data_IF_043138158742
#
_entry.id   IF_043138158742
#
_cell.length_a   1.000
_cell.length_b   1.000
_cell.length_c   1.000
_cell.angle_alpha   90.00
_cell.angle_beta   90.00
_cell.angle_gamma   90.00
#
_symmetry.space_group_name_H-M   'P 1'
#
loop_
_entity.id
_entity.type
_entity.pdbx_description
1 polymer ?
#
# COMPACT_ATOMS: atom_id res chain seq x y z
N UNK A 1 -7.50 24.49 6.68
CA UNK A 1 -7.73 24.98 5.73
C UNK A 1 -6.19 26.03 5.10
N UNK A 2 -5.55 26.81 6.09
CA UNK A 2 -4.48 27.01 5.26
C UNK A 2 -3.12 26.76 4.70
N UNK A 3 -3.02 25.17 4.93
CA UNK A 3 -2.23 24.58 4.58
C UNK A 3 -2.67 24.42 2.88
N UNK A 4 -3.69 23.89 2.63
CA UNK A 4 -4.38 23.55 1.70
C UNK A 4 -4.00 24.53 0.25
N UNK A 5 -4.42 26.00 0.77
CA UNK A 5 -4.48 26.79 -0.01
C UNK A 5 -3.01 27.55 -0.24
N UNK A 6 -1.90 26.84 1.02
CA UNK A 6 -0.55 27.29 0.60
C UNK A 6 -0.29 26.35 -0.61
N UNK A 7 -0.84 25.56 -0.52
CA UNK A 7 -0.02 24.15 -1.54
C UNK A 7 -0.33 24.14 -3.07
N UNK A 8 -1.40 24.61 -2.85
CA UNK A 8 -2.32 24.88 -3.93
C UNK A 8 -2.10 26.05 -4.96
N UNK A 9 -1.79 27.28 -4.31
CA UNK A 9 -1.18 28.35 -4.37
C UNK A 9 0.08 28.54 -5.13
N UNK A 10 1.03 27.55 -4.30
CA UNK A 10 2.20 27.54 -5.06
C UNK A 10 2.39 26.10 -6.17
N UNK A 11 1.22 25.45 -6.63
CA UNK A 11 1.25 24.55 -7.53
C UNK A 11 2.04 23.40 -7.30
N UNK A 12 2.16 22.88 -5.53
CA UNK A 12 2.49 21.49 -5.26
C UNK A 12 1.80 20.56 -5.06
N UNK A 13 0.39 21.11 -5.41
CA UNK A 13 -0.96 19.55 -5.48
C UNK A 13 -1.53 20.02 -6.57
N UNK A 14 -2.20 18.81 -7.10
CA UNK A 14 -3.71 18.99 -7.90
C UNK A 14 -4.91 19.71 -7.56
N UNK A 15 -4.84 20.48 -6.14
CA UNK A 15 -6.56 20.88 -5.81
C UNK A 15 -6.85 19.49 -4.61
N UNK A 16 -6.72 18.62 -4.77
CA UNK A 16 -6.79 17.71 -3.81
C UNK A 16 -6.32 17.79 -2.46
N UNK A 17 -7.55 17.09 -1.64
CA UNK A 17 -6.61 17.52 -0.03
C UNK A 17 -5.14 16.20 0.22
N UNK A 18 -4.15 17.33 0.85
CA UNK A 18 -3.08 16.75 0.95
C UNK A 18 -2.32 16.83 2.04
N UNK A 19 -2.15 15.87 3.14
CA UNK A 19 -1.34 15.81 4.41
C UNK A 19 0.12 16.26 4.07
N UNK A 20 0.62 17.29 5.21
CA UNK A 20 2.29 17.65 4.49
C UNK A 20 2.93 16.03 5.21
N UNK A 21 3.96 16.61 4.48
CA UNK A 21 5.08 15.19 4.78
C UNK A 21 5.71 15.64 5.43
N UNK A 22 5.62 15.96 7.00
CA UNK A 22 6.46 16.71 8.33
C UNK A 22 7.13 15.11 8.36
N UNK A 23 8.38 15.40 8.99
CA UNK A 23 10.00 14.89 8.97
C UNK A 23 9.28 14.09 9.90
N UNK A 24 8.74 14.09 11.23
CA UNK A 24 8.18 13.38 11.92
C UNK A 24 7.17 12.50 11.59
N UNK A 25 6.05 12.57 10.73
CA UNK A 25 5.33 11.53 10.34
C UNK A 25 6.41 11.05 9.51
N UNK A 26 6.91 11.60 8.51
CA UNK A 26 7.95 10.25 7.43
C UNK A 26 8.64 9.69 8.49
N UNK A 27 9.36 9.74 9.34
CA UNK A 27 10.51 9.41 9.94
C UNK A 27 9.50 8.12 10.98
N UNK A 28 8.33 8.69 11.31
CA UNK A 28 7.24 7.50 12.18
C UNK A 28 7.07 5.77 11.10
N UNK A 29 6.69 6.88 9.93
CA UNK A 29 6.19 5.60 8.92
C UNK A 29 7.87 4.76 8.58
N UNK A 30 8.82 5.25 8.50
CA UNK A 30 9.92 4.22 8.32
C UNK A 30 10.74 4.00 9.43
N UNK A 31 10.32 4.08 10.63
CA UNK A 31 10.64 3.13 11.27
C UNK A 31 9.67 1.86 12.16
N UNK A 32 8.05 2.69 11.61
CA UNK A 32 7.18 1.52 11.61
C UNK A 32 7.68 0.18 10.93
N UNK A 33 8.62 0.37 9.64
CA UNK A 33 8.58 -0.21 8.45
C UNK A 33 9.73 -1.00 9.13
N UNK A 34 11.02 -0.38 9.75
CA UNK A 34 11.72 -0.52 10.27
C UNK A 34 13.13 -0.51 9.18
N UNK A 35 13.17 0.67 8.16
CA UNK A 35 13.77 0.60 6.78
C UNK A 35 14.46 2.16 7.42
N UNK A 36 15.89 2.12 6.96
CA UNK A 36 16.06 3.42 6.68
C UNK A 36 16.18 4.31 5.45
N UNK A 37 15.80 5.05 5.85
CA UNK A 37 15.55 6.74 4.70
C UNK A 37 16.10 6.18 3.15
N UNK A 38 17.48 5.84 3.17
CA UNK A 38 18.36 5.89 2.23
C UNK A 38 18.07 4.39 1.45
N UNK A 39 17.40 3.34 2.12
CA UNK A 39 17.24 2.13 1.36
C UNK A 39 16.74 2.19 0.07
N UNK A 40 17.38 1.91 -0.58
CA UNK A 40 16.82 1.58 -2.04
C UNK A 40 15.96 0.33 -2.27
N UNK A 41 14.48 0.57 -2.78
CA UNK A 41 13.96 -0.16 -2.81
C UNK A 41 13.88 -0.84 -4.18
N UNK A 42 13.73 0.39 -5.42
CA UNK A 42 14.44 -0.64 -6.61
C UNK A 42 14.64 1.05 -7.19
N UNK A 43 15.10 0.39 -8.90
CA UNK A 43 15.26 1.38 -9.88
C UNK A 43 13.97 1.25 -10.89
N UNK A 44 13.39 2.32 -11.18
CA UNK A 44 12.27 2.30 -12.18
C UNK A 44 13.00 2.15 -13.55
N UNK A 45 12.56 1.25 -13.99
CA UNK A 45 13.85 0.72 -15.35
C UNK A 45 13.35 1.81 -16.85
N UNK A 46 12.77 2.23 -17.32
CA UNK A 46 12.84 3.41 -18.10
C UNK A 46 12.81 4.63 -17.99
N UNK A 47 12.85 5.39 -16.79
CA UNK A 47 13.53 6.55 -16.23
C UNK A 47 14.63 6.65 -15.35
N UNK A 48 15.07 5.01 -14.85
CA UNK A 48 16.50 5.18 -14.60
C UNK A 48 16.47 5.73 -13.21
N UNK A 49 15.36 5.69 -12.48
CA UNK A 49 15.24 6.49 -11.41
C UNK A 49 15.17 6.00 -9.97
N UNK A 50 15.90 5.96 -9.12
CA UNK A 50 16.10 4.99 -7.89
C UNK A 50 14.96 5.64 -7.23
N UNK A 51 14.05 4.92 -6.61
CA UNK A 51 13.03 4.24 -5.44
C UNK A 51 13.73 4.24 -4.28
N UNK A 52 13.70 4.51 -3.77
CA UNK A 52 14.29 4.88 -2.15
C UNK A 52 12.70 4.91 -0.85
N UNK A 53 13.15 3.92 0.11
CA UNK A 53 12.51 3.80 1.13
C UNK A 53 11.65 5.58 1.76
N UNK A 54 12.48 6.37 1.50
CA UNK A 54 12.14 8.12 2.05
C UNK A 54 10.90 8.80 1.01
N UNK A 55 11.64 8.26 -0.40
CA UNK A 55 10.42 8.75 -1.85
C UNK A 55 9.02 8.06 -1.28
N UNK A 56 9.03 6.80 -0.76
CA UNK A 56 7.76 6.30 -0.98
C UNK A 56 7.47 6.83 0.47
N UNK A 57 7.73 6.89 1.53
CA UNK A 57 7.29 7.63 2.59
C UNK A 57 6.62 8.41 2.59
N UNK A 58 7.15 9.47 1.98
CA UNK A 58 6.58 11.47 2.02
C UNK A 58 5.67 10.84 0.88
N UNK A 59 5.27 10.50 -0.44
CA UNK A 59 4.02 10.44 -1.06
C UNK A 59 2.86 9.75 -0.51
N UNK A 60 3.17 8.68 1.08
CA UNK A 60 2.41 7.66 1.59
C UNK A 60 1.58 8.74 1.92
N UNK A 61 2.57 9.55 3.02
CA UNK A 61 2.12 10.70 3.76
C UNK A 61 1.64 11.63 3.50
N UNK A 62 1.80 12.03 2.19
CA UNK A 62 0.76 13.24 1.03
C UNK A 62 -0.77 12.59 1.04
N UNK A 63 -0.11 11.01 0.57
CA UNK A 63 -1.63 10.15 0.51
C UNK A 63 -2.91 10.32 1.41
N UNK A 64 -1.82 10.62 2.86
CA UNK A 64 -2.86 10.47 4.24
C UNK A 64 -2.29 8.87 4.65
N UNK A 65 -1.46 8.42 3.96
CA UNK A 65 -1.31 7.11 4.68
C UNK A 65 -0.79 6.81 6.26
N UNK A 66 -1.14 6.22 7.13
CA UNK A 66 -0.67 5.92 8.28
C UNK A 66 0.42 5.16 8.59
N UNK A 67 1.47 5.28 9.50
CA UNK A 67 2.79 4.81 9.38
C UNK A 67 2.31 3.48 9.40
N UNK A 68 1.18 3.09 10.01
CA UNK A 68 1.00 0.68 10.51
C UNK A 68 0.84 0.85 9.19
N UNK A 69 0.11 1.38 8.13
CA UNK A 69 -0.06 1.07 6.83
C UNK A 69 1.12 0.84 5.76
N UNK A 70 2.05 1.51 6.64
CA UNK A 70 3.34 1.68 5.43
C UNK A 70 4.22 0.94 4.92
N UNK A 71 4.41 -0.19 5.91
CA UNK A 71 4.83 -1.54 5.15
C UNK A 71 4.15 -1.91 3.99
N UNK A 72 2.77 -2.44 3.77
CA UNK A 72 1.91 -2.51 2.50
C UNK A 72 2.23 -1.75 1.36
N UNK A 73 2.07 -0.32 2.02
CA UNK A 73 2.74 0.58 0.67
C UNK A 73 4.04 0.06 0.02
N UNK A 74 5.23 -0.09 0.72
CA UNK A 74 6.31 -0.26 0.27
C UNK A 74 6.59 -1.90 -0.75
N UNK A 75 5.58 -2.57 -0.19
CA UNK A 75 5.21 -4.08 -0.34
C UNK A 75 4.25 -3.81 -1.87
N UNK A 76 3.72 -3.16 -2.16
CA UNK A 76 2.54 -2.24 -2.88
C UNK A 76 4.19 -2.16 -4.19
N UNK A 77 4.98 -1.29 -3.62
CA UNK A 77 5.51 -0.54 -4.75
C UNK A 77 7.14 -1.53 -5.35
N UNK A 78 7.00 -2.46 -4.09
CA UNK A 78 8.22 -3.56 -4.43
C UNK A 78 7.42 -4.74 -5.79
N UNK A 79 6.68 -4.67 -5.88
CA UNK A 79 5.15 -5.88 -6.78
C UNK A 79 5.57 -4.63 -8.07
N UNK A 80 4.53 -3.35 -7.82
CA UNK A 80 4.89 -2.44 -8.89
C UNK A 80 5.71 -2.05 -10.03
N UNK A 81 7.31 -2.58 -9.40
CA UNK A 81 8.83 -2.40 -10.07
C UNK A 81 8.87 -3.11 -10.70
N UNK A 82 8.41 -4.78 -10.28
CA UNK A 82 8.99 -5.69 -10.91
C UNK A 82 8.46 -5.88 -12.90
N UNK A 83 9.57 -6.23 -13.42
CA UNK A 83 9.33 -5.41 -14.98
C UNK A 83 8.02 -6.30 -15.88
N UNK A 84 7.58 -7.10 -14.97
CA UNK A 84 6.03 -7.65 -15.40
C UNK A 84 4.87 -6.88 -15.48
N UNK A 85 4.86 -6.20 -14.84
CA UNK A 85 3.94 -5.00 -14.35
C UNK A 85 4.11 -4.03 -15.22
N UNK A 86 4.99 -3.32 -15.56
CA UNK A 86 5.30 -2.51 -16.87
C UNK A 86 5.12 -1.23 -15.89
N UNK A 87 5.47 -0.80 -14.99
CA UNK A 87 4.79 0.48 -13.91
C UNK A 87 5.27 1.60 -15.23
N UNK A 88 5.72 1.74 -15.86
CA UNK A 88 6.21 2.78 -16.94
C UNK A 88 4.80 3.10 -17.39
N UNK A 89 4.16 2.53 -18.60
CA UNK A 89 2.55 2.17 -19.15
C UNK A 89 1.67 2.51 -18.41
N UNK A 90 1.78 1.99 -17.06
CA UNK A 90 0.54 2.65 -16.41
C UNK A 90 0.96 4.10 -15.97
N UNK A 91 2.07 4.71 -15.73
CA UNK A 91 2.32 5.91 -15.02
C UNK A 91 2.28 7.11 -15.94
N UNK A 92 2.47 6.59 -17.54
CA UNK A 92 2.61 7.82 -18.91
C UNK A 92 1.25 7.77 -19.54
N UNK A 93 0.39 6.92 -18.99
CA UNK A 93 -0.86 7.28 -19.34
C UNK A 93 -1.76 8.51 -18.88
N UNK A 94 -2.39 9.05 -20.13
CA UNK A 94 -3.41 10.20 -19.64
C UNK A 94 -4.71 9.92 -19.73
N UNK A 95 -4.58 7.91 -19.33
CA UNK A 95 -5.98 7.55 -19.42
C UNK A 95 -6.83 7.50 -17.96
N UNK A 96 -5.86 7.85 -17.35
CA UNK A 96 -6.03 7.53 -15.63
C UNK A 96 -6.00 5.98 -15.52
N UNK A 97 -5.01 5.35 -15.03
CA UNK A 97 -5.24 3.96 -14.63
C UNK A 97 -4.90 3.58 -13.28
N UNK A 98 -6.26 3.14 -12.98
CA UNK A 98 -6.16 2.76 -11.15
C UNK A 98 -5.60 1.36 -11.00
N UNK A 99 -4.60 1.66 -10.10
CA UNK A 99 -4.01 0.19 -10.00
C UNK A 99 -5.12 -0.89 -8.88
N UNK A 100 -5.06 -1.45 -9.48
CA UNK A 100 -5.89 -2.26 -8.67
C UNK A 100 -5.02 -3.62 -7.54
N UNK A 101 -4.80 -3.55 -6.22
CA UNK A 101 -4.39 -4.27 -5.39
C UNK A 101 -5.20 -5.19 -4.64
N UNK A 102 -4.39 -6.57 -4.77
CA UNK A 102 -5.45 -7.72 -3.87
C UNK A 102 -4.29 -7.92 -2.73
N UNK A 103 -4.17 -7.97 -1.44
CA UNK A 103 -3.25 -8.12 -0.36
C UNK A 103 -4.09 -9.16 0.85
N UNK A 104 -3.51 -9.81 0.69
CA UNK A 104 -3.57 -11.78 1.45
C UNK A 104 -2.69 -11.56 2.77
N UNK A 105 -3.34 -11.97 3.81
CA UNK A 105 -2.50 -12.55 4.97
C UNK A 105 -2.92 -11.34 6.43
N UNK A 106 -1.89 -11.16 7.40
CA UNK A 106 -2.33 -10.85 8.82
C UNK A 106 -2.28 -9.26 8.77
N UNK A 107 -1.77 -8.49 7.88
CA UNK A 107 -2.05 -7.13 7.51
C UNK A 107 -3.25 -6.70 6.78
N UNK A 108 -4.45 -7.71 6.42
CA UNK A 108 -5.40 -7.46 5.48
C UNK A 108 -6.32 -6.98 6.52
N UNK A 109 -6.16 -7.31 7.69
CA UNK A 109 -7.08 -6.49 9.03
C UNK A 109 -6.87 -5.40 9.24
N UNK A 110 -5.66 -4.92 8.61
CA UNK A 110 -5.13 -3.65 9.13
C UNK A 110 -5.72 -2.31 7.62
N UNK A 111 -5.17 -2.59 6.71
CA UNK A 111 -5.76 -2.07 5.65
C UNK A 111 -7.52 -2.04 5.30
N UNK A 112 -7.83 -2.77 5.78
CA UNK A 112 -9.40 -2.65 6.14
C UNK A 112 -10.12 -1.39 6.97
N UNK A 113 -9.38 -0.86 8.52
CA UNK A 113 -9.43 -0.19 8.73
C UNK A 113 -8.71 1.21 8.29
N UNK A 114 -7.56 0.75 7.71
CA UNK A 114 -6.69 1.80 7.12
C UNK A 114 -6.88 3.05 6.06
N UNK A 115 -7.95 2.45 5.21
CA UNK A 115 -8.80 2.86 3.96
C UNK A 115 -9.75 3.70 3.83
N UNK A 116 -9.74 4.75 4.74
CA UNK A 116 -10.38 5.87 4.51
C UNK A 116 -10.06 6.78 4.21
N UNK A 117 -10.05 6.42 2.77
CA UNK A 117 -10.19 7.58 1.39
C UNK A 117 -10.74 6.66 0.66
N UNK A 118 -12.06 7.69 -0.32
CA UNK A 118 -13.25 7.30 -0.59
C UNK A 118 -13.24 6.65 -1.75
N UNK A 119 -12.06 6.17 -2.24
CA UNK A 119 -12.04 5.18 -3.46
C UNK A 119 -11.15 3.66 -4.12
N UNK A 120 -10.95 3.17 -3.09
CA UNK A 120 -11.19 1.70 -3.41
C UNK A 120 -12.14 0.77 -3.05
N UNK A 121 -13.33 0.30 -4.11
CA UNK A 121 -14.49 -0.53 -4.02
C UNK A 121 -13.87 -2.02 -3.54
N UNK A 122 -13.60 -2.12 -2.23
CA UNK A 122 -14.04 -3.15 -1.84
C UNK A 122 -15.03 -4.18 -1.47
N UNK A 123 -15.32 -5.09 -2.26
CA UNK A 123 -16.65 -6.07 -2.07
C UNK A 123 -16.22 -7.05 -1.28
N UNK A 124 -16.37 -6.92 0.53
CA UNK A 124 -16.19 -7.56 1.09
C UNK A 124 -17.39 -8.75 1.11
N UNK A 125 -16.96 -10.32 0.59
CA UNK A 125 -17.67 -11.21 1.21
C UNK A 125 -16.78 -11.69 2.89
N UNK A 126 -17.98 -11.58 3.84
CA UNK A 126 -17.45 -12.23 5.14
C UNK A 126 -17.55 -13.50 5.25
N UNK A 127 -16.34 -14.36 5.73
CA UNK A 127 -16.92 -15.67 5.88
C UNK A 127 -17.79 -15.96 6.84
N UNK A 128 -18.57 -17.25 6.82
CA UNK A 128 -18.89 -17.35 8.18
C UNK A 128 -18.50 -18.53 8.87
N UNK A 129 -18.83 -18.10 10.39
CA UNK A 129 -17.71 -18.71 11.61
C UNK A 129 -17.55 -20.11 11.59
N UNK A 130 -16.33 -20.41 12.25
CA UNK A 130 -15.75 -21.41 13.00
C UNK A 130 -16.81 -22.47 14.12
N UNK A 131 -16.95 -23.22 13.73
CA UNK A 131 -17.28 -24.06 14.99
C UNK A 131 -18.32 -25.49 14.37
N UNK A 132 -17.80 -26.52 14.80
CA UNK A 132 -18.00 -27.61 15.39
C UNK A 132 -17.04 -28.86 15.11
N UNK A 133 -16.15 -29.49 16.62
CA UNK A 133 -15.59 -30.39 16.77
C UNK A 133 -16.26 -31.88 15.99
N UNK A 134 -15.91 -32.42 15.74
CA UNK A 134 -16.94 -33.71 15.93
C UNK A 134 -15.46 -34.93 15.94
N UNK A 135 -15.20 -35.51 17.07
CA UNK A 135 -14.34 -36.53 17.23
C UNK A 135 -15.08 -38.43 16.56
N UNK A 136 -14.25 -38.98 16.37
CA UNK A 136 -14.59 -40.76 16.66
C UNK A 136 -14.72 -40.89 14.79
N UNK A 137 -13.74 -41.80 14.40
CA UNK A 137 -13.85 -43.03 14.26
C UNK A 137 -13.01 -43.70 13.03
N UNK A 138 -11.99 -44.18 13.43
CA UNK A 138 -11.50 -45.68 12.19
C UNK A 138 -12.15 -46.21 11.70
N UNK A 139 -12.47 -46.86 10.71
CA UNK A 139 -12.35 -48.01 10.15
C UNK A 139 -10.92 -48.73 9.23
N UNK A 140 -10.80 -49.63 9.93
CA UNK A 140 -10.34 -50.82 9.34
C UNK A 140 -10.76 -51.30 7.88
N UNK A 141 -9.16 -51.17 6.82
CA UNK A 141 -9.65 -52.05 5.56
C UNK A 141 -9.08 -51.80 4.39
N UNK A 142 -7.49 -52.24 3.95
CA UNK A 142 -7.46 -53.59 3.06
C UNK A 142 -7.93 -53.57 1.46
N UNK A 143 -6.74 -53.85 1.14
CA UNK A 143 -6.76 -53.76 -0.38
C UNK A 143 -6.04 -53.25 -1.48
N UNK A 144 -4.75 -53.41 -2.18
CA UNK A 144 -4.18 -53.08 -3.66
C UNK A 144 -3.14 -52.01 -3.75
#
# INVERSE_FOLDING_TARGET
>A
MAVQELYHSQGWNDGLPIVPPTEAVVSACLAWALMPAHQLIDIEAVRERPVTAEKIAVNAVMAGCLPMDFPVVVAAWSALLQEAFLLHGATASTGGCAIFMVINGSWSSMAISGVRSTRAVVSARSAPAAGKRQSSAVPSGSGW
#
